data_IF_377651152368
#
_entry.id   IF_377651152368
#
_cell.length_a   1.000
_cell.length_b   1.000
_cell.length_c   1.000
_cell.angle_alpha   90.00
_cell.angle_beta   90.00
_cell.angle_gamma   90.00
#
_symmetry.space_group_name_H-M   'P 1'
#
loop_
_entity.id
_entity.type
_entity.pdbx_description
1 polymer ?
#
# COMPACT_ATOMS: atom_id res chain seq x y z
N UNK A 1 -10.53 75.76 62.95
CA UNK A 1 -9.37 76.25 62.83
C UNK A 1 -8.20 76.02 62.72
N UNK A 2 -7.60 77.06 61.74
CA UNK A 2 -6.26 76.81 61.72
C UNK A 2 -5.19 75.64 61.87
N UNK A 3 -5.17 75.67 60.59
CA UNK A 3 -3.73 75.80 59.75
C UNK A 3 -2.50 74.67 60.21
N UNK A 4 -2.03 74.14 59.25
CA UNK A 4 -0.48 74.06 59.18
C UNK A 4 0.20 72.83 57.79
N UNK A 5 0.54 73.77 56.77
CA UNK A 5 1.17 73.90 55.08
C UNK A 5 2.40 72.94 55.73
N UNK A 6 2.86 72.15 55.19
CA UNK A 6 4.49 71.94 54.91
C UNK A 6 4.56 71.85 53.43
N UNK A 7 4.91 72.67 53.24
CA UNK A 7 5.77 72.82 51.87
C UNK A 7 6.92 71.92 51.35
N UNK A 8 6.81 71.92 50.46
CA UNK A 8 8.69 71.01 49.91
C UNK A 8 8.73 70.99 47.82
N UNK A 9 9.34 72.39 47.95
CA UNK A 9 9.85 72.44 46.90
C UNK A 9 10.79 71.62 45.77
N UNK A 10 10.69 71.07 44.55
CA UNK A 10 12.39 71.11 43.81
C UNK A 10 11.51 70.81 42.21
N UNK A 11 11.79 72.14 41.42
CA UNK A 11 12.45 72.47 40.44
C UNK A 11 12.98 71.73 39.18
N UNK A 12 11.86 72.72 38.60
CA UNK A 12 12.33 72.46 37.08
C UNK A 12 13.19 71.76 36.21
N UNK A 13 13.25 71.74 35.23
CA UNK A 13 13.41 71.91 33.57
C UNK A 13 12.82 72.28 32.66
N UNK A 14 11.87 72.92 31.92
CA UNK A 14 11.18 73.21 30.43
C UNK A 14 12.27 73.69 29.91
N UNK A 15 12.33 72.43 28.61
CA UNK A 15 13.60 73.06 27.21
C UNK A 15 12.56 73.06 25.98
N UNK A 16 11.87 74.25 25.36
CA UNK A 16 10.62 73.95 24.49
C UNK A 16 11.51 73.50 23.01
N UNK A 17 10.69 73.06 22.18
CA UNK A 17 11.28 71.76 20.91
C UNK A 17 10.12 71.94 20.04
N UNK A 18 10.47 72.53 19.02
CA UNK A 18 9.72 72.29 18.32
C UNK A 18 8.48 71.11 17.40
N UNK A 19 7.31 71.68 17.13
CA UNK A 19 6.86 70.44 16.52
C UNK A 19 6.44 70.50 14.81
N UNK A 20 7.73 69.67 14.71
CA UNK A 20 7.86 69.56 12.97
C UNK A 20 6.89 68.54 12.86
N UNK A 21 5.77 68.19 12.28
CA UNK A 21 4.89 67.65 11.14
C UNK A 21 5.56 66.62 10.25
N UNK A 22 6.15 65.63 10.68
CA UNK A 22 6.29 64.13 9.84
C UNK A 22 5.10 63.82 9.99
N UNK A 23 4.55 63.38 8.98
CA UNK A 23 3.04 62.95 8.44
C UNK A 23 3.78 61.39 7.74
N UNK A 24 4.69 60.21 8.28
CA UNK A 24 5.04 59.26 7.89
C UNK A 24 3.45 58.78 7.87
N UNK A 25 2.88 59.10 6.86
CA UNK A 25 1.81 57.59 6.10
C UNK A 25 2.80 56.47 5.76
N UNK A 26 2.75 55.57 6.60
CA UNK A 26 3.38 54.43 5.96
C UNK A 26 1.88 53.45 5.36
N UNK A 27 2.12 54.40 3.16
CA UNK A 27 1.21 53.53 2.20
C UNK A 27 2.32 51.93 2.31
N UNK A 28 2.21 51.14 3.35
CA UNK A 28 2.23 49.49 3.78
C UNK A 28 0.53 49.45 2.91
N UNK A 29 0.82 49.27 1.49
CA UNK A 29 -0.26 48.32 1.06
C UNK A 29 -0.69 47.10 1.62
N UNK A 30 -2.64 47.18 1.82
CA UNK A 30 -2.53 46.11 2.75
C UNK A 30 -1.91 44.76 2.26
N UNK A 31 -1.88 43.64 2.58
CA UNK A 31 -1.04 42.73 1.65
C UNK A 31 -2.31 42.26 1.00
N UNK A 32 -1.78 42.50 -0.83
CA UNK A 32 -2.40 41.96 -1.33
C UNK A 32 -2.65 40.70 -1.43
N UNK A 33 -4.59 40.21 -1.35
CA UNK A 33 -4.76 38.87 -1.53
C UNK A 33 -4.25 38.36 -2.18
N UNK A 34 -3.88 37.46 -2.11
CA UNK A 34 -3.03 36.10 -3.26
C UNK A 34 -4.10 35.44 -3.72
N UNK A 35 -4.09 35.48 -5.58
CA UNK A 35 -4.78 34.82 -5.81
C UNK A 35 -5.06 33.55 -6.43
N UNK A 36 -6.06 32.53 -6.33
CA UNK A 36 -6.37 31.05 -7.29
C UNK A 36 -6.36 31.31 -8.67
N UNK A 37 -5.23 30.62 -9.24
CA UNK A 37 -5.47 30.64 -10.42
C UNK A 37 -5.42 29.14 -11.36
N UNK A 38 -4.74 28.27 -10.41
CA UNK A 38 -4.71 27.23 -11.34
C UNK A 38 -5.12 26.00 -9.96
N UNK A 39 -5.89 24.54 -9.68
CA UNK A 39 -5.92 23.42 -9.19
C UNK A 39 -5.67 22.56 -10.08
N UNK A 40 -4.47 22.13 -9.60
CA UNK A 40 -4.22 20.92 -9.87
C UNK A 40 -4.14 19.36 -8.77
N UNK A 41 -4.85 18.06 -9.38
CA UNK A 41 -5.62 17.31 -8.41
C UNK A 41 -3.90 16.19 -8.45
N UNK A 42 -3.63 15.70 -6.97
CA UNK A 42 -2.35 14.58 -7.30
C UNK A 42 -2.72 13.28 -6.47
N UNK A 43 -2.77 12.04 -6.90
CA UNK A 43 -2.32 11.90 -8.21
C UNK A 43 -3.01 12.01 -9.45
N UNK A 44 -2.78 12.00 -10.57
CA UNK A 44 -3.69 12.73 -12.17
C UNK A 44 -4.55 11.43 -12.10
N UNK A 45 -3.51 10.25 -12.30
CA UNK A 45 -4.12 8.93 -12.96
C UNK A 45 -3.97 8.18 -11.71
N UNK A 46 -5.23 7.25 -11.58
CA UNK A 46 -4.53 5.94 -10.68
C UNK A 46 -5.79 5.06 -10.86
N UNK A 47 -4.92 3.93 -10.99
CA UNK A 47 -5.79 2.42 -10.21
C UNK A 47 -5.75 2.30 -9.37
N UNK A 48 -7.36 1.66 -8.51
CA UNK A 48 -7.82 1.34 -7.73
C UNK A 48 -8.78 0.32 -7.23
N UNK A 49 -8.60 -0.38 -6.39
CA UNK A 49 -9.55 -1.51 -5.74
C UNK A 49 -10.15 -1.22 -4.43
N UNK A 50 -9.36 -0.27 -3.98
CA UNK A 50 -9.87 0.38 -2.48
C UNK A 50 -9.92 1.45 -2.26
N UNK A 51 -10.30 2.29 -1.16
CA UNK A 51 -10.51 3.63 -1.08
C UNK A 51 -9.04 4.37 -1.19
N UNK A 52 -9.11 5.30 -2.08
CA UNK A 52 -8.21 6.23 -2.12
C UNK A 52 -7.98 7.64 -1.72
N UNK A 53 -6.49 8.25 -0.77
CA UNK A 53 -7.10 9.65 -0.99
C UNK A 53 -6.28 10.22 -2.52
N UNK A 54 -6.85 11.21 -2.50
CA UNK A 54 -6.46 12.58 -4.04
C UNK A 54 -6.21 14.10 -3.13
N UNK A 55 -5.64 14.69 -3.83
CA UNK A 55 -5.17 15.66 -2.86
C UNK A 55 -5.58 17.15 -4.16
N UNK A 56 -6.15 18.09 -3.84
CA UNK A 56 -6.44 19.46 -4.91
C UNK A 56 -5.12 20.67 -4.40
N UNK A 57 -4.08 20.51 -5.46
CA UNK A 57 -3.38 21.38 -5.14
C UNK A 57 -3.52 23.32 -5.74
N UNK A 58 -3.92 24.18 -5.42
CA UNK A 58 -4.40 25.33 -5.46
C UNK A 58 -2.58 26.30 -5.98
N UNK A 59 -2.54 26.87 -6.79
CA UNK A 59 -1.68 27.93 -7.18
C UNK A 59 -2.08 29.46 -7.39
N UNK A 60 -1.40 30.05 -6.65
CA UNK A 60 -1.86 31.04 -6.28
C UNK A 60 -0.32 32.38 -6.94
N UNK A 61 -1.05 33.79 -7.41
CA UNK A 61 -0.39 34.62 -8.39
C UNK A 61 0.84 35.14 -7.49
N UNK A 62 0.87 34.70 -6.05
CA UNK A 62 2.28 34.81 -5.42
C UNK A 62 2.95 33.90 -5.39
N UNK A 63 3.20 33.21 -6.13
CA UNK A 63 3.82 32.01 -6.14
C UNK A 63 3.78 31.05 -5.47
N UNK A 64 2.59 30.35 -4.17
CA UNK A 64 2.24 29.73 -3.08
C UNK A 64 1.83 28.50 -3.97
N UNK A 65 2.41 27.45 -3.67
CA UNK A 65 1.08 26.40 -3.37
C UNK A 65 0.31 26.29 -2.13
N UNK A 66 -0.83 25.65 -2.30
CA UNK A 66 -1.12 25.43 -0.85
C UNK A 66 -2.51 24.03 -1.39
N UNK A 67 -2.76 23.34 0.29
CA UNK A 67 -3.24 22.29 0.16
C UNK A 67 -4.80 22.41 -0.12
N UNK A 68 -5.43 22.54 -0.50
CA UNK A 68 -7.23 22.93 -0.87
C UNK A 68 -8.02 22.04 -0.93
N UNK A 69 -7.65 20.66 -0.33
CA UNK A 69 -8.16 19.35 -0.49
C UNK A 69 -9.96 19.44 0.11
N UNK A 70 -9.61 19.96 0.96
CA UNK A 70 -11.26 20.48 2.10
C UNK A 70 -11.66 21.65 1.68
N UNK A 71 -11.06 22.17 0.87
CA UNK A 71 -11.75 23.35 0.01
C UNK A 71 -12.57 23.71 -1.33
N UNK A 72 -11.87 22.07 -2.05
CA UNK A 72 -12.73 22.08 -3.27
C UNK A 72 -14.04 21.57 -3.28
N UNK A 73 -15.09 21.78 -4.10
CA UNK A 73 -15.91 20.65 -4.52
C UNK A 73 -15.42 19.47 -5.40
N UNK A 74 -15.78 18.79 -5.06
CA UNK A 74 -15.25 17.50 -6.01
C UNK A 74 -16.41 17.07 -6.62
N UNK A 75 -16.31 16.78 -7.98
CA UNK A 75 -17.14 16.15 -9.16
C UNK A 75 -16.79 15.10 -9.27
N UNK A 76 -17.36 13.67 -9.44
CA UNK A 76 -16.68 12.63 -10.23
C UNK A 76 -18.10 12.46 -11.29
N UNK A 77 -17.52 12.10 -12.83
CA UNK A 77 -18.16 12.27 -13.84
C UNK A 77 -19.23 10.86 -14.06
N UNK A 78 -19.19 9.71 -13.37
CA UNK A 78 -19.75 8.51 -13.29
C UNK A 78 -19.47 7.94 -12.01
N UNK A 79 -20.62 8.53 -10.99
CA UNK A 79 -20.35 8.10 -9.78
C UNK A 79 -21.21 6.49 -9.34
N UNK A 80 -21.45 5.73 -10.65
CA UNK A 80 -21.54 3.87 -10.55
C UNK A 80 -20.44 3.70 -10.56
N UNK A 81 -19.27 4.07 -11.25
CA UNK A 81 -17.77 3.25 -11.24
C UNK A 81 -17.11 3.82 -9.33
N UNK A 82 -17.45 4.69 -9.14
CA UNK A 82 -16.60 5.31 -7.86
C UNK A 82 -17.21 6.89 -7.50
N UNK A 83 -17.14 6.88 -6.00
CA UNK A 83 -17.55 8.13 -5.49
C UNK A 83 -16.51 8.94 -4.88
N UNK A 84 -16.30 10.42 -4.73
CA UNK A 84 -15.63 10.74 -3.76
C UNK A 84 -16.18 11.58 -2.61
N UNK A 85 -15.86 11.81 -1.70
CA UNK A 85 -16.01 12.77 -0.26
C UNK A 85 -15.38 14.17 -0.57
N UNK A 86 -16.00 14.84 0.78
CA UNK A 86 -15.35 16.10 0.92
C UNK A 86 -14.19 16.45 1.01
N UNK A 87 -13.16 15.70 1.57
CA UNK A 87 -12.04 15.48 1.83
C UNK A 87 -11.37 15.28 0.68
N UNK A 88 -11.29 14.97 -0.53
CA UNK A 88 -10.89 14.13 -1.45
C UNK A 88 -10.68 12.51 -1.36
N UNK A 89 -11.30 11.71 -0.14
CA UNK A 89 -11.30 10.11 -0.89
C UNK A 89 -12.17 9.79 -1.66
N UNK A 90 -11.45 8.91 -2.23
CA UNK A 90 -12.23 8.55 -3.39
C UNK A 90 -12.66 6.65 -2.70
N UNK A 91 -13.77 6.60 -3.50
CA UNK A 91 -14.36 4.87 -2.93
C UNK A 91 -14.74 4.62 -3.85
N UNK A 92 -13.71 3.49 -4.45
CA UNK A 92 -14.48 2.76 -5.62
C UNK A 92 -15.80 1.70 -5.53
N UNK A 93 -16.74 1.53 -6.96
CA UNK A 93 -17.82 1.23 -6.36
C UNK A 93 -17.92 -0.38 -7.46
N UNK A 94 -17.80 -0.17 -8.90
CA UNK A 94 -17.48 -1.16 -10.01
C UNK A 94 -16.30 -0.83 -10.76
N UNK A 95 -15.90 -2.09 -11.37
CA UNK A 95 -14.62 -1.67 -12.41
C UNK A 95 -15.05 -1.18 -13.84
N UNK A 96 -14.22 -0.16 -14.13
CA UNK A 96 -14.12 0.62 -15.22
C UNK A 96 -13.51 2.28 -14.92
N UNK A 97 -13.78 2.80 -15.74
CA UNK A 97 -13.21 4.49 -15.96
C UNK A 97 -13.81 5.51 -15.67
N UNK A 98 -13.71 6.47 -14.43
CA UNK A 98 -14.26 7.42 -14.24
C UNK A 98 -13.39 8.95 -14.46
N UNK A 99 -13.93 10.57 -14.02
CA UNK A 99 -13.08 11.39 -14.62
C UNK A 99 -13.52 12.15 -12.62
N UNK A 100 -12.48 12.69 -12.32
CA UNK A 100 -12.39 13.41 -11.13
C UNK A 100 -12.26 15.25 -11.38
N UNK A 101 -13.10 16.20 -11.37
CA UNK A 101 -12.18 17.34 -11.10
C UNK A 101 -12.40 17.74 -9.95
N UNK A 102 -11.79 19.14 -9.63
CA UNK A 102 -12.15 19.76 -8.16
C UNK A 102 -12.55 21.26 -8.58
N UNK A 103 -13.34 22.31 -7.75
CA UNK A 103 -13.14 23.12 -8.14
C UNK A 103 -13.32 24.46 -6.94
N UNK A 104 -12.86 25.48 -7.14
CA UNK A 104 -13.18 26.49 -6.21
C UNK A 104 -12.95 27.87 -6.83
N UNK A 105 -13.74 28.66 -6.65
CA UNK A 105 -13.62 30.46 -6.95
C UNK A 105 -14.01 30.46 -8.23
N UNK A 106 -14.64 29.51 -8.88
CA UNK A 106 -15.36 29.59 -10.07
C UNK A 106 -13.80 28.91 -11.04
N UNK A 107 -12.66 28.81 -10.48
CA UNK A 107 -11.51 27.75 -11.15
C UNK A 107 -11.59 26.07 -10.86
N UNK A 108 -11.65 25.90 -12.08
CA UNK A 108 -11.61 24.31 -12.08
C UNK A 108 -10.16 23.63 -12.91
N UNK A 109 -10.13 22.40 -12.26
CA UNK A 109 -8.96 21.51 -12.58
C UNK A 109 -8.84 20.71 -13.85
N UNK A 110 -8.01 20.39 -14.34
CA UNK A 110 -8.12 19.44 -15.22
C UNK A 110 -8.65 18.04 -14.79
N UNK A 111 -9.15 17.25 -15.75
CA UNK A 111 -9.54 15.62 -14.72
C UNK A 111 -8.49 15.06 -14.75
N UNK A 112 -8.46 14.06 -13.74
CA UNK A 112 -7.84 13.29 -13.11
C UNK A 112 -8.79 11.79 -13.64
N UNK A 113 -8.00 11.12 -14.29
CA UNK A 113 -8.06 9.55 -14.00
C UNK A 113 -8.48 8.66 -12.96
N UNK A 114 -9.97 7.60 -12.65
CA UNK A 114 -9.55 6.76 -11.84
C UNK A 114 -10.07 6.09 -13.01
N UNK A 115 -9.14 4.53 -12.70
CA UNK A 115 -9.31 3.51 -13.21
C UNK A 115 -10.13 2.47 -11.99
N UNK A 116 -10.79 2.19 -11.29
CA UNK A 116 -11.21 0.96 -11.02
C UNK A 116 -10.99 -0.69 -11.61
N UNK A 117 -9.84 -1.21 -10.62
CA UNK A 117 -9.31 -2.17 -11.46
C UNK A 117 -10.02 -3.71 -10.62
N UNK A 118 -9.66 -4.99 -10.77
CA UNK A 118 -9.84 -5.86 -10.20
C UNK A 118 -8.40 -6.16 -9.26
N UNK A 119 -8.93 -6.38 -7.85
CA UNK A 119 -8.28 -6.88 -6.77
C UNK A 119 -7.26 -7.96 -6.90
N UNK A 120 -6.10 -7.82 -6.93
CA UNK A 120 -5.10 -8.92 -6.58
C UNK A 120 -5.10 -10.09 -4.99
N UNK A 121 -6.19 -9.54 -4.27
CA UNK A 121 -6.46 -10.06 -3.44
C UNK A 121 -7.40 -10.87 -3.22
N UNK A 122 -7.61 -12.25 -2.69
CA UNK A 122 -8.56 -13.42 -3.17
C UNK A 122 -9.79 -13.16 -2.32
N UNK A 123 -11.03 -12.87 -2.64
CA UNK A 123 -12.06 -12.86 -1.52
C UNK A 123 -12.33 -11.26 -1.47
N UNK A 124 -11.48 -10.74 -2.02
CA UNK A 124 -11.73 -8.98 -1.69
C UNK A 124 -12.75 -8.35 -2.92
N UNK A 125 -13.59 -8.00 -1.88
CA UNK A 125 -14.85 -7.00 -2.78
C UNK A 125 -14.34 -5.50 -3.00
N UNK A 126 -14.19 -5.35 -4.05
CA UNK A 126 -14.18 -3.46 -4.17
C UNK A 126 -14.47 -2.59 -3.91
N UNK A 127 -13.66 -2.08 -3.12
CA UNK A 127 -14.09 -0.59 -1.73
C UNK A 127 -14.34 -1.04 -0.91
N UNK A 128 -14.25 -2.33 -0.32
CA UNK A 128 -14.24 -3.01 0.79
C UNK A 128 -12.59 -2.55 1.19
N UNK A 129 -12.64 -2.84 2.92
CA UNK A 129 -11.32 -2.74 3.34
C UNK A 129 -10.14 -3.93 3.18
N UNK A 130 -9.25 -4.14 2.85
CA UNK A 130 -8.10 -5.47 2.85
C UNK A 130 -8.65 -6.23 3.66
N UNK A 131 -8.78 -6.22 4.88
CA UNK A 131 -8.89 -6.97 6.11
C UNK A 131 -10.15 -7.90 6.44
N UNK A 132 -11.12 -7.55 5.37
CA UNK A 132 -11.93 -8.48 5.17
C UNK A 132 -11.40 -9.64 3.88
N UNK A 133 -10.94 -9.61 3.57
CA UNK A 133 -10.56 -10.41 2.58
C UNK A 133 -9.25 -11.42 3.12
N UNK A 134 -8.72 -11.11 3.74
CA UNK A 134 -8.25 -11.75 4.59
C UNK A 134 -8.48 -13.30 5.47
N UNK A 135 -7.95 -14.44 5.33
CA UNK A 135 -8.39 -15.23 5.91
C UNK A 135 -9.66 -15.96 5.03
N UNK A 136 -9.55 -15.74 3.68
CA UNK A 136 -10.56 -16.05 2.48
C UNK A 136 -10.84 -17.85 2.48
N UNK A 137 -11.83 -17.92 2.75
CA UNK A 137 -12.15 -19.82 2.83
C UNK A 137 -12.51 -20.54 1.34
N UNK A 138 -13.07 -19.19 0.37
CA UNK A 138 -13.18 -20.01 -0.30
C UNK A 138 -11.91 -21.28 -1.29
N UNK A 139 -12.23 -22.81 -1.29
CA UNK A 139 -11.35 -23.41 -1.42
C UNK A 139 -11.09 -23.43 -3.30
N UNK A 140 -11.55 -22.64 -3.85
CA UNK A 140 -11.38 -22.91 -5.40
C UNK A 140 -10.99 -21.33 -5.75
N UNK A 141 -10.63 -20.42 -5.30
CA UNK A 141 -10.60 -19.31 -5.85
C UNK A 141 -9.13 -18.72 -6.18
N UNK A 142 -8.08 -19.77 -5.12
CA UNK A 142 -6.28 -19.86 -5.38
C UNK A 142 -6.33 -19.93 -6.66
N UNK A 143 -6.57 -20.88 -7.62
CA UNK A 143 -6.23 -20.89 -8.68
C UNK A 143 -6.39 -19.83 -9.94
N UNK A 144 -7.21 -18.77 -9.43
CA UNK A 144 -7.88 -17.71 -10.41
C UNK A 144 -6.37 -16.52 -10.49
N UNK A 145 -6.61 -15.29 -10.63
CA UNK A 145 -5.53 -14.18 -10.75
C UNK A 145 -5.58 -13.72 -9.68
N UNK A 146 -5.71 -13.81 -8.61
CA UNK A 146 -5.54 -13.39 -7.08
C UNK A 146 -4.61 -14.65 -6.43
N UNK A 147 -4.12 -13.72 -5.37
CA UNK A 147 -3.92 -14.61 -3.95
C UNK A 147 -4.15 -14.34 -2.80
N UNK A 148 -3.98 -15.42 -2.45
CA UNK A 148 -4.74 -15.74 -1.02
C UNK A 148 -3.98 -15.05 0.22
N UNK A 149 -4.31 -14.68 1.11
CA UNK A 149 -3.85 -14.47 2.32
C UNK A 149 -4.35 -14.76 3.69
N UNK A 150 -3.02 -14.62 4.49
CA UNK A 150 -3.51 -15.84 6.03
C UNK A 150 -3.11 -14.82 7.12
N UNK A 151 -3.54 -14.86 8.06
CA UNK A 151 -3.51 -13.41 9.81
C UNK A 151 -2.43 -14.49 10.75
N UNK A 152 -1.39 -15.21 11.19
CA UNK A 152 -1.28 -15.92 12.26
C UNK A 152 -2.00 -14.74 13.69
N UNK A 153 -1.63 -15.32 14.77
CA UNK A 153 -2.24 -14.96 15.86
C UNK A 153 -1.39 -13.43 16.21
N UNK A 154 -0.04 -13.37 15.87
CA UNK A 154 0.65 -12.24 16.32
C UNK A 154 0.33 -11.14 15.29
N UNK A 155 -0.54 -11.66 14.55
CA UNK A 155 -1.13 -10.47 12.96
C UNK A 155 -0.07 -10.55 11.95
N UNK A 156 0.69 -11.25 11.71
CA UNK A 156 1.68 -11.50 10.78
C UNK A 156 0.96 -12.00 9.44
N UNK A 157 1.23 -11.23 8.35
CA UNK A 157 0.26 -11.87 6.69
C UNK A 157 1.39 -12.72 6.10
N UNK A 158 0.11 -13.96 5.44
CA UNK A 158 0.96 -14.43 4.70
C UNK A 158 0.52 -15.19 3.41
N UNK A 159 1.08 -15.07 2.53
CA UNK A 159 0.54 -15.13 1.02
C UNK A 159 0.62 -16.81 0.54
N UNK A 160 -0.12 -17.32 -0.20
CA UNK A 160 -0.75 -18.52 -0.57
C UNK A 160 0.54 -18.59 -1.80
N UNK A 161 1.38 -19.85 -2.09
CA UNK A 161 1.66 -19.59 -3.30
C UNK A 161 0.46 -19.29 -4.45
N UNK A 162 1.33 -18.31 -5.77
CA UNK A 162 1.03 -17.71 -7.02
C UNK A 162 0.30 -18.96 -7.45
N UNK A 163 -1.08 -18.81 -8.43
CA UNK A 163 -1.59 -19.59 -9.33
C UNK A 163 -0.57 -19.00 -10.92
N UNK A 164 -0.50 -19.78 -11.51
CA UNK A 164 -0.49 -19.61 -13.18
C UNK A 164 -1.48 -18.35 -13.70
N UNK A 165 -2.23 -18.06 -13.13
CA UNK A 165 -3.14 -16.78 -13.83
C UNK A 165 -3.00 -15.39 -13.41
N UNK A 166 -2.07 -15.96 -11.85
CA UNK A 166 -1.46 -14.58 -11.37
C UNK A 166 -0.21 -13.88 -11.83
N UNK A 167 0.58 -15.24 -11.89
CA UNK A 167 2.32 -14.99 -12.34
C UNK A 167 2.18 -14.43 -13.58
N UNK A 168 1.20 -14.54 -14.85
CA UNK A 168 1.16 -14.07 -16.45
C UNK A 168 0.41 -12.90 -16.20
N UNK A 169 -0.16 -12.49 -14.95
CA UNK A 169 -0.96 -11.14 -14.81
C UNK A 169 -0.01 -10.08 -14.81
N UNK A 170 1.00 -10.87 -13.94
CA UNK A 170 2.12 -9.87 -13.21
C UNK A 170 3.34 -9.96 -14.16
N UNK A 171 3.16 -10.63 -15.59
CA UNK A 171 4.38 -10.98 -16.50
C UNK A 171 5.78 -12.01 -15.92
N UNK A 172 5.40 -12.65 -15.35
CA UNK A 172 6.21 -13.91 -15.03
C UNK A 172 6.55 -14.92 -16.35
N UNK A 173 7.75 -15.46 -16.44
CA UNK A 173 7.53 -16.65 -17.31
C UNK A 173 8.15 -17.33 -16.51
N UNK A 174 8.28 -19.01 -16.53
CA UNK A 174 8.98 -20.09 -16.62
C UNK A 174 10.22 -20.13 -17.06
N UNK A 175 11.00 -19.89 -16.15
CA UNK A 175 13.01 -20.29 -16.21
C UNK A 175 13.40 -20.64 -14.97
N UNK A 176 14.01 -21.77 -14.89
CA UNK A 176 14.65 -22.63 -13.73
C UNK A 176 16.11 -21.90 -13.75
N UNK A 177 16.24 -21.85 -12.64
CA UNK A 177 17.60 -21.48 -12.23
C UNK A 177 17.83 -19.93 -13.02
N UNK A 178 16.78 -19.13 -13.05
CA UNK A 178 17.15 -17.87 -13.61
C UNK A 178 17.94 -16.61 -12.34
N UNK A 179 18.92 -16.24 -12.90
CA UNK A 179 19.53 -15.12 -12.52
C UNK A 179 19.13 -13.52 -13.22
N UNK A 180 19.26 -13.14 -11.78
CA UNK A 180 19.20 -11.19 -11.93
C UNK A 180 17.26 -10.94 -11.70
N UNK A 181 17.04 -9.67 -12.53
CA UNK A 181 16.02 -9.14 -11.91
C UNK A 181 14.61 -9.48 -13.07
N UNK A 182 14.61 -10.48 -13.36
CA UNK A 182 13.62 -11.33 -14.37
C UNK A 182 12.24 -11.76 -13.03
N UNK A 183 10.58 -11.46 -13.83
CA UNK A 183 10.48 -12.08 -13.19
C UNK A 183 10.15 -13.82 -13.63
N UNK A 184 10.58 -14.55 -12.60
CA UNK A 184 10.27 -15.84 -13.15
C UNK A 184 9.92 -16.82 -11.99
N UNK A 185 9.43 -17.97 -12.21
CA UNK A 185 9.00 -19.11 -11.27
C UNK A 185 10.30 -20.43 -12.20
N UNK A 186 10.67 -21.58 -11.56
CA UNK A 186 11.25 -22.47 -11.70
C UNK A 186 10.19 -23.60 -12.38
N UNK A 187 9.09 -24.23 -11.59
CA UNK A 187 8.47 -24.65 -12.72
C UNK A 187 6.79 -24.45 -11.76
N UNK A 188 5.85 -25.67 -12.44
CA UNK A 188 4.36 -25.46 -12.01
C UNK A 188 4.00 -27.00 -11.47
N UNK A 189 3.20 -26.74 -10.40
CA UNK A 189 2.41 -28.03 -9.66
C UNK A 189 1.13 -27.99 -9.95
N UNK A 190 0.64 -29.35 -10.84
CA UNK A 190 -0.71 -29.53 -11.22
C UNK A 190 -1.07 -30.33 -9.76
N UNK A 191 -1.95 -29.41 -9.19
CA UNK A 191 -2.85 -29.99 -7.97
C UNK A 191 -4.05 -30.23 -8.59
N UNK A 192 -4.59 -31.72 -8.46
CA UNK A 192 -5.79 -32.39 -9.14
C UNK A 192 -6.84 -32.47 -8.11
N UNK A 193 -7.14 -31.08 -7.17
CA UNK A 193 -7.84 -31.51 -6.63
C UNK A 193 -8.40 -32.49 -4.98
N UNK A 194 -7.61 -33.62 -5.39
CA UNK A 194 -7.60 -34.24 -4.22
C UNK A 194 -6.89 -34.27 -2.84
N UNK A 195 -5.98 -32.65 -2.49
CA UNK A 195 -5.03 -32.73 -1.61
C UNK A 195 -4.70 -31.90 -1.94
N UNK A 196 -5.32 -30.54 -2.79
CA UNK A 196 -4.59 -29.38 -3.13
C UNK A 196 -6.25 -28.74 -3.97
N UNK A 197 -6.58 -27.15 -3.55
CA UNK A 197 -7.53 -26.37 -5.07
C UNK A 197 -7.01 -26.91 -6.28
N UNK A 198 -7.92 -27.00 -7.49
CA UNK A 198 -7.73 -27.65 -8.78
C UNK A 198 -7.05 -26.74 -9.43
N UNK A 199 -5.72 -26.64 -9.81
CA UNK A 199 -5.59 -25.85 -10.76
C UNK A 199 -3.64 -25.89 -10.79
N UNK A 200 -3.03 -25.05 -11.90
CA UNK A 200 -1.88 -24.74 -11.80
C UNK A 200 -0.98 -23.72 -11.05
N UNK A 201 -0.16 -24.08 -10.47
CA UNK A 201 1.02 -23.20 -9.00
C UNK A 201 2.20 -23.04 -9.25
N UNK A 202 2.63 -22.06 -9.46
CA UNK A 202 3.96 -21.68 -8.99
C UNK A 202 4.70 -22.59 -7.96
N UNK A 203 5.92 -23.12 -8.70
CA UNK A 203 7.37 -23.11 -7.58
C UNK A 203 8.23 -22.34 -8.11
N UNK A 204 9.14 -22.09 -7.15
CA UNK A 204 10.41 -21.40 -6.94
C UNK A 204 11.27 -22.14 -6.67
N UNK A 205 12.61 -21.77 -7.07
CA UNK A 205 13.74 -22.14 -6.63
C UNK A 205 14.49 -21.17 -5.49
N UNK A 206 15.73 -21.58 -5.31
CA UNK A 206 16.42 -20.54 -4.43
C UNK A 206 17.50 -19.42 -5.41
N UNK A 207 17.48 -19.92 -6.29
CA UNK A 207 18.86 -20.09 -7.18
C UNK A 207 18.32 -18.35 -8.17
N UNK A 208 19.60 -17.68 -8.31
CA UNK A 208 19.82 -16.45 -9.27
C UNK A 208 20.47 -15.20 -8.17
N UNK A 209 20.85 -15.94 -7.38
CA UNK A 209 21.39 -15.17 -6.39
C UNK A 209 22.44 -15.49 -5.42
N UNK A 210 22.61 -14.83 -4.20
CA UNK A 210 23.66 -15.46 -3.18
C UNK A 210 23.28 -17.27 -2.44
N UNK A 211 24.15 -17.56 -1.57
CA UNK A 211 24.01 -18.99 -1.36
C UNK A 211 23.21 -19.17 -0.21
N UNK A 212 22.20 -17.88 0.59
CA UNK A 212 21.55 -17.65 1.11
C UNK A 212 19.81 -17.55 0.64
N UNK A 213 20.18 -17.31 -0.68
CA UNK A 213 18.41 -17.17 -1.54
C UNK A 213 18.38 -15.95 -1.65
N UNK A 214 19.55 -14.88 -1.59
CA UNK A 214 18.75 -13.79 -1.72
C UNK A 214 18.93 -12.93 -2.96
N UNK A 215 18.18 -12.30 -3.64
CA UNK A 215 17.68 -12.33 -5.09
C UNK A 215 17.63 -13.55 -5.75
N UNK A 216 17.48 -14.54 -4.89
CA UNK A 216 16.74 -15.98 -6.08
C UNK A 216 15.42 -15.89 -5.96
N UNK A 217 14.75 -16.73 -6.99
CA UNK A 217 13.51 -16.35 -7.54
C UNK A 217 12.09 -16.02 -6.52
N UNK A 218 12.35 -17.01 -5.47
CA UNK A 218 11.92 -17.09 -4.38
C UNK A 218 11.83 -15.39 -3.46
N UNK A 219 12.79 -15.00 -3.60
CA UNK A 219 13.10 -13.60 -2.63
C UNK A 219 12.43 -12.84 -3.67
N UNK A 220 12.75 -12.82 -4.93
CA UNK A 220 12.56 -11.74 -6.26
C UNK A 220 10.71 -11.90 -6.08
N UNK A 221 10.44 -12.64 -6.16
CA UNK A 221 8.75 -13.17 -6.06
C UNK A 221 8.14 -12.12 -4.72
N UNK A 222 8.47 -12.32 -3.35
CA UNK A 222 8.56 -11.10 -2.43
C UNK A 222 8.80 -9.86 -2.43
N UNK A 223 9.99 -9.97 -2.84
CA UNK A 223 10.19 -8.30 -3.22
C UNK A 223 9.18 -7.83 -3.87
N UNK A 224 9.02 -8.41 -5.50
CA UNK A 224 8.04 -7.76 -6.51
C UNK A 224 6.84 -7.70 -5.72
N UNK A 225 6.06 -8.60 -4.72
CA UNK A 225 5.01 -8.21 -3.92
C UNK A 225 5.02 -6.90 -3.28
N UNK A 226 6.11 -6.70 -2.39
CA UNK A 226 6.30 -5.51 -1.69
C UNK A 226 6.45 -4.07 -2.90
N UNK A 227 7.18 -4.32 -3.84
CA UNK A 227 7.31 -2.95 -4.48
C UNK A 227 5.60 -2.57 -5.77
N UNK A 228 4.89 -3.65 -5.70
CA UNK A 228 3.51 -3.34 -6.27
C UNK A 228 2.75 -3.04 -4.97
N UNK A 229 2.96 -2.99 -3.79
CA UNK A 229 2.30 -2.41 -2.66
C UNK A 229 0.94 -3.47 -2.84
N UNK A 230 1.44 -5.04 -2.70
CA UNK A 230 0.07 -5.61 -2.43
C UNK A 230 -0.24 -5.79 -1.33
N UNK A 231 -1.86 -5.86 -1.20
CA UNK A 231 -2.70 -5.32 -0.30
C UNK A 231 -2.57 -4.40 0.28
N UNK A 232 -2.02 -3.30 -0.34
CA UNK A 232 -1.50 -1.88 0.61
C UNK A 232 -0.32 -2.31 1.37
N UNK A 233 0.88 -2.95 0.94
CA UNK A 233 1.41 -3.31 1.94
C UNK A 233 2.95 -3.54 1.13
N UNK A 234 4.21 -2.46 1.41
CA UNK A 234 5.10 -2.78 0.52
C UNK A 234 6.83 -3.52 1.71
N UNK A 235 6.67 -4.19 2.32
CA UNK A 235 7.43 -4.76 3.08
C UNK A 235 6.99 -6.17 3.07
N UNK A 236 7.09 -7.07 2.05
CA UNK A 236 6.93 -8.12 1.72
C UNK A 236 8.32 -8.45 1.70
N UNK A 237 8.36 -9.82 2.47
CA UNK A 237 9.74 -10.43 2.17
C UNK A 237 9.41 -12.47 3.04
N UNK A 238 10.68 -13.13 2.40
CA UNK A 238 10.31 -14.39 2.49
C UNK A 238 10.35 -14.25 4.12
N UNK A 239 9.31 -15.62 4.51
CA UNK A 239 9.27 -16.21 5.96
C UNK A 239 10.60 -17.18 6.66
N UNK A 240 10.80 -17.23 7.43
CA UNK A 240 11.37 -18.50 8.25
C UNK A 240 10.57 -19.54 9.03
N UNK A 241 10.94 -20.46 9.05
CA UNK A 241 10.60 -21.92 9.25
C UNK A 241 9.32 -22.17 10.43
N UNK A 242 10.30 -21.21 11.53
CA UNK A 242 9.28 -20.82 13.05
C UNK A 242 8.14 -19.44 12.47
N UNK A 243 8.29 -19.03 11.89
CA UNK A 243 7.08 -18.23 11.14
C UNK A 243 5.76 -19.10 10.33
N UNK A 244 6.16 -19.41 9.56
CA UNK A 244 5.21 -20.74 8.81
C UNK A 244 4.55 -21.35 10.26
N UNK A 245 5.61 -22.20 11.16
CA UNK A 245 5.05 -23.59 11.76
C UNK A 245 4.33 -22.46 12.68
N UNK A 246 4.43 -21.39 13.15
CA UNK A 246 3.18 -20.69 13.96
C UNK A 246 1.99 -20.42 12.61
N UNK A 247 1.98 -20.23 11.72
CA UNK A 247 0.73 -19.71 10.91
C UNK A 247 0.12 -20.90 11.04
N UNK A 248 0.57 -22.30 10.77
CA UNK A 248 0.21 -23.73 10.68
C UNK A 248 0.11 -23.89 12.01
N UNK A 249 0.24 -23.89 12.98
CA UNK A 249 -0.09 -23.89 14.60
C UNK A 249 -1.60 -22.98 15.20
N UNK A 250 -1.68 -21.87 14.46
CA UNK A 250 -2.87 -21.34 14.70
C UNK A 250 -3.80 -21.04 13.51
N UNK A 251 -3.58 -22.16 12.47
CA UNK A 251 -4.55 -22.07 11.49
C UNK A 251 -5.01 -23.12 11.14
N UNK A 252 -4.34 -24.22 11.38
CA UNK A 252 -4.44 -25.88 11.01
C UNK A 252 -4.14 -25.89 9.47
N UNK A 253 -4.61 -26.44 8.81
CA UNK A 253 -4.63 -27.20 7.42
C UNK A 253 -4.92 -25.80 6.74
N UNK A 254 -4.13 -25.54 5.89
CA UNK A 254 -4.41 -24.68 4.84
C UNK A 254 -4.99 -24.37 3.72
N UNK A 255 -5.33 -25.94 3.25
CA UNK A 255 -5.91 -26.30 2.03
C UNK A 255 -7.61 -26.55 2.72
N UNK A 256 -7.72 -27.29 3.76
CA UNK A 256 -9.27 -27.49 3.62
C UNK A 256 -10.30 -26.01 4.97
N UNK A 257 -9.16 -25.43 5.06
CA UNK A 257 -9.61 -24.28 6.08
C UNK A 257 -10.00 -23.03 5.27
N UNK A 258 -8.71 -22.61 4.31
CA UNK A 258 -8.37 -21.82 3.45
C UNK A 258 -8.04 -21.45 2.05
N UNK A 259 -8.18 -23.20 1.31
CA UNK A 259 -8.16 -23.30 -0.25
C UNK A 259 -6.63 -23.21 -0.72
N UNK A 260 -5.83 -23.21 0.27
CA UNK A 260 -4.29 -22.74 -0.23
C UNK A 260 -3.62 -23.78 -1.02
N UNK A 261 -3.03 -23.86 -1.85
CA UNK A 261 -2.33 -24.95 -2.31
C UNK A 261 -1.50 -25.38 -1.65
N UNK A 262 -1.79 -26.69 -0.58
CA UNK A 262 -1.07 -27.36 0.56
C UNK A 262 -0.93 -28.40 -0.16
N UNK A 263 -0.16 -28.98 -1.20
CA UNK A 263 -0.30 -30.77 -1.51
C UNK A 263 0.20 -31.41 -0.36
N UNK A 264 -0.45 -32.75 0.11
CA UNK A 264 0.43 -33.58 1.09
C UNK A 264 2.00 -33.69 0.44
N UNK A 265 1.85 -33.50 -1.18
CA UNK A 265 3.50 -33.88 -1.52
C UNK A 265 3.96 -33.36 -2.00
N UNK A 266 3.62 -31.58 -1.34
CA UNK A 266 4.74 -30.29 -1.79
C UNK A 266 4.70 -29.84 -0.42
N UNK A 267 5.80 -28.91 0.00
CA UNK A 267 6.42 -28.16 0.95
C UNK A 267 6.57 -26.52 0.41
N UNK A 268 6.23 -25.63 1.48
CA UNK A 268 6.68 -24.57 1.36
C UNK A 268 7.62 -24.35 2.02
N UNK A 269 8.48 -23.17 1.19
CA UNK A 269 10.10 -22.96 1.51
C UNK A 269 10.27 -21.59 2.73
N UNK A 270 10.94 -22.08 3.34
CA UNK A 270 11.26 -21.27 4.17
C UNK A 270 12.83 -20.32 4.17
N UNK A 271 13.38 -19.19 4.55
CA UNK A 271 14.56 -18.63 4.71
C UNK A 271 15.94 -19.23 5.55
N UNK A 272 14.84 -20.16 6.54
CA UNK A 272 16.08 -20.56 7.70
C UNK A 272 17.27 -21.41 7.05
N UNK A 273 18.37 -21.19 7.14
CA UNK A 273 19.20 -22.19 6.60
C UNK A 273 19.65 -23.76 7.47
N UNK A 274 19.87 -25.14 6.53
CA UNK A 274 20.34 -25.81 7.31
C UNK A 274 21.81 -26.38 6.79
N UNK A 275 22.68 -26.32 7.21
CA UNK A 275 23.94 -26.65 6.43
C UNK A 275 23.62 -25.96 4.68
N UNK A 276 23.77 -26.79 3.50
CA UNK A 276 23.50 -26.28 2.21
C UNK A 276 22.39 -26.06 1.82
N UNK A 277 21.26 -26.13 2.23
CA UNK A 277 20.09 -26.23 2.06
C UNK A 277 19.09 -25.66 3.49
N UNK A 278 17.93 -25.73 2.86
CA UNK A 278 17.17 -24.77 3.95
C UNK A 278 15.82 -25.30 4.43
N UNK A 279 15.30 -24.95 6.03
CA UNK A 279 14.08 -25.98 6.13
C UNK A 279 13.19 -25.72 5.39
N UNK A 280 11.93 -26.58 5.36
CA UNK A 280 11.01 -26.64 4.50
C UNK A 280 10.06 -26.66 5.68
N UNK A 281 8.48 -26.36 5.24
CA UNK A 281 7.22 -27.02 5.78
C UNK A 281 6.00 -27.14 4.99
N UNK A 282 5.39 -28.07 5.75
CA UNK A 282 4.50 -28.81 4.61
C UNK A 282 3.25 -28.05 5.68
N UNK A 283 2.27 -27.39 5.12
CA UNK A 283 1.10 -26.35 5.89
C UNK A 283 -0.34 -27.03 5.31
N UNK A 284 -0.27 -28.52 5.59
CA UNK A 284 -0.91 -29.52 5.09
C UNK A 284 -1.06 -30.01 6.93
N UNK A 285 -0.01 -30.72 7.07
CA UNK A 285 0.23 -31.27 8.35
C UNK A 285 1.04 -31.27 9.44
N UNK A 286 2.03 -29.77 8.98
CA UNK A 286 3.12 -28.83 9.75
C UNK A 286 4.62 -30.23 9.88
N UNK A 287 4.59 -30.74 8.75
CA UNK A 287 5.62 -31.53 8.80
C UNK A 287 7.09 -30.57 8.25
N UNK A 288 7.97 -30.70 8.95
CA UNK A 288 9.48 -30.37 8.49
C UNK A 288 10.04 -30.85 7.70
N UNK A 289 10.72 -30.37 6.75
CA UNK A 289 11.62 -31.14 5.71
C UNK A 289 12.65 -29.85 5.42
N UNK A 290 13.48 -30.22 4.63
CA UNK A 290 15.07 -29.97 4.15
C UNK A 290 14.97 -30.34 2.62
N UNK A 291 15.71 -29.04 1.99
CA UNK A 291 15.57 -29.00 0.31
C UNK A 291 17.20 -28.47 -0.42
N UNK A 292 17.73 -28.67 -1.08
CA UNK A 292 18.83 -28.02 -1.46
C UNK A 292 18.32 -27.04 -2.28
N UNK A 293 19.30 -25.69 -2.56
CA UNK A 293 18.62 -24.71 -3.64
C UNK A 293 18.16 -24.97 -4.55
N UNK A 294 18.74 -25.74 -5.21
CA UNK A 294 17.79 -26.50 -6.76
C UNK A 294 16.58 -26.92 -6.97
N UNK A 295 16.00 -26.95 -5.08
CA UNK A 295 14.63 -27.88 -5.23
C UNK A 295 13.73 -26.42 -5.95
N UNK A 296 12.41 -27.08 -6.41
CA UNK A 296 11.33 -25.94 -6.65
C UNK A 296 10.25 -26.60 -5.85
N UNK A 297 9.46 -25.22 -4.82
CA UNK A 297 8.99 -25.51 -3.94
C UNK A 297 7.33 -24.71 -4.15
N UNK A 298 6.54 -24.26 -3.08
CA UNK A 298 5.70 -23.57 -3.04
C UNK A 298 6.37 -22.46 -2.38
N UNK A 299 5.95 -20.75 -2.35
CA UNK A 299 6.51 -19.75 -1.46
C UNK A 299 5.34 -19.26 -0.90
N UNK A 300 5.55 -18.89 0.66
CA UNK A 300 4.77 -17.78 0.90
C UNK A 300 5.42 -16.46 1.34
N UNK A 301 5.06 -15.51 1.38
CA UNK A 301 5.55 -14.32 2.01
C UNK A 301 4.74 -13.49 2.80
N UNK A 302 5.85 -12.59 3.36
CA UNK A 302 5.71 -12.55 5.09
C UNK A 302 5.15 -10.68 5.16
N UNK A 303 4.32 -10.36 5.67
CA UNK A 303 4.30 -8.95 5.76
C UNK A 303 3.82 -8.72 7.11
N UNK A 304 4.58 -7.62 8.09
CA UNK A 304 4.86 -7.25 9.44
C UNK A 304 3.77 -6.03 9.83
N UNK A 305 2.95 -5.66 10.52
CA UNK A 305 2.79 -4.26 10.66
C UNK A 305 3.87 -3.35 11.23
#
# INVERSE_FOLDING_TARGET
>A
MNSHIKIVLFFCLFIVGCKSERIFDDFSQPPTESKLYEISIKPKDIDIYFAKQIFAIGKYDDGTEVNITSSVIWDVSDEYIAVSDSSGYILPKNIGSTTVIASLDGIISENANINVVSSLVCGHDIGSEIITAIDDSDLNNSATSCLKIAKDNNGKWFTSTPSINILNLLGYVKADGANGTYKTYADLYHEDGTYGPYGDFGLFDQLGGDSLGNDGQYDRWCQNLAAIKFANRDNWRRGSQEELSQLFLDKGDMLNNYGWPSSKYNLYWSLTPTGLSFKTIRLYDGLIGMASTYASMYSSCISEF
#
